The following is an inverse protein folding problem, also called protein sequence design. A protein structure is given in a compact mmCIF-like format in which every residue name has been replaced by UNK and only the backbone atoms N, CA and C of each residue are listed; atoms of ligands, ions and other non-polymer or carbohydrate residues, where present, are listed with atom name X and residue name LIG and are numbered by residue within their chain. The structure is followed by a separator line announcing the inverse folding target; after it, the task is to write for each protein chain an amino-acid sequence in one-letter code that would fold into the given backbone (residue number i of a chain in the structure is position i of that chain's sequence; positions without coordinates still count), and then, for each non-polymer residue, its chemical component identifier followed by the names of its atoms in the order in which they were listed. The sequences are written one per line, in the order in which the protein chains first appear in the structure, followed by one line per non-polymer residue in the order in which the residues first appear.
data_IF_805570062494
#
_entry.id   IF_805570062494
#
_cell.length_a   1.000
_cell.length_b   1.000
_cell.length_c   1.000
_cell.angle_alpha   90.00
_cell.angle_beta   90.00
_cell.angle_gamma   90.00
#
_symmetry.space_group_name_H-M   'P 1'
#
loop_
_entity.id
_entity.type
_entity.pdbx_description
1 polymer ?
#
# COMPACT_ATOMS: atom_id res chain seq x y z
N UNK A 1 3.09 2.20 0.63
CA UNK A 1 2.16 2.59 0.43
C UNK A 1 2.15 2.23 -1.19
N UNK A 2 3.57 2.61 -2.36
CA UNK A 2 3.47 2.18 -3.00
C UNK A 2 3.23 1.19 -3.88
N UNK A 3 3.87 -0.29 -2.83
CA UNK A 3 3.65 -1.32 -2.99
C UNK A 3 1.84 -2.06 -2.97
N UNK A 4 1.37 -1.39 -1.87
CA UNK A 4 -0.11 -1.49 -2.50
C UNK A 4 -0.97 -1.34 -3.37
N UNK A 5 -0.42 0.26 -3.37
CA UNK A 5 -0.91 0.79 -4.85
C UNK A 5 -0.96 -0.34 -6.56
N UNK A 6 0.28 -0.73 -6.30
CA UNK A 6 1.05 -1.44 -7.32
C UNK A 6 -0.01 -2.76 -7.63
N UNK A 7 -0.05 -3.31 -6.03
CA UNK A 7 -0.62 -4.68 -6.25
C UNK A 7 -2.41 -4.88 -6.72
N UNK A 8 -2.73 -3.18 -6.05
CA UNK A 8 -4.07 -3.25 -6.52
C UNK A 8 -4.39 -2.59 -8.13
N UNK A 9 -3.93 -1.73 -8.83
CA UNK A 9 -4.29 -1.16 -9.55
C UNK A 9 -3.15 -1.87 -10.88
N UNK A 10 -2.09 -2.40 -10.92
CA UNK A 10 -1.10 -3.04 -11.52
C UNK A 10 -0.97 -4.85 -11.69
N UNK A 11 -1.30 -5.38 -10.58
CA UNK A 11 -1.20 -6.79 -10.04
C UNK A 11 -2.62 -7.27 -9.81
N UNK A 12 -3.58 -6.80 -10.28
CA UNK A 12 -4.82 -7.54 -10.07
C UNK A 12 -5.68 -7.24 -11.04
N UNK A 13 -6.01 -8.33 -11.80
CA UNK A 13 -5.44 -10.18 -11.47
C UNK A 13 -4.23 -10.14 -12.46
N UNK A 14 -3.12 -10.62 -11.46
CA UNK A 14 -1.68 -11.02 -12.07
C UNK A 14 -2.10 -11.71 -13.26
N UNK A 15 -2.58 -11.75 -14.13
CA UNK A 15 -2.45 -12.90 -15.36
C UNK A 15 -1.47 -12.36 -16.09
N UNK A 16 -0.34 -11.99 -16.02
CA UNK A 16 0.99 -12.01 -17.02
C UNK A 16 1.29 -13.15 -17.60
N UNK A 17 1.73 -12.64 -19.01
CA UNK A 17 2.25 -13.92 -19.77
C UNK A 17 4.12 -14.56 -20.09
N UNK A 18 4.42 -13.19 -19.30
CA UNK A 18 6.01 -13.10 -19.31
C UNK A 18 6.35 -12.29 -18.33
N UNK A 19 7.61 -12.04 -17.91
CA UNK A 19 8.26 -11.07 -17.00
C UNK A 19 8.50 -9.22 -17.58
N UNK A 20 8.78 -9.64 -19.14
CA UNK A 20 8.69 -8.76 -19.87
C UNK A 20 7.00 -7.59 -20.26
N UNK A 21 6.41 -8.31 -20.22
CA UNK A 21 4.79 -7.67 -20.78
C UNK A 21 4.44 -7.28 -18.86
N UNK A 22 5.23 -7.47 -17.87
CA UNK A 22 4.76 -7.10 -16.13
C UNK A 22 5.72 -5.63 -16.24
N UNK A 23 6.89 -5.88 -17.04
CA UNK A 23 7.68 -4.87 -17.01
C UNK A 23 7.34 -3.40 -17.39
N UNK A 24 6.49 -3.45 -18.90
CA UNK A 24 5.71 -2.73 -19.71
C UNK A 24 5.05 -2.19 -19.11
N UNK A 25 3.94 -3.21 -18.56
CA UNK A 25 2.73 -2.58 -17.62
C UNK A 25 3.03 -1.74 -16.51
N UNK A 26 4.44 -2.08 -15.55
CA UNK A 26 4.66 -1.18 -14.83
C UNK A 26 5.17 -0.02 -15.21
N UNK A 27 6.23 0.42 -16.01
CA UNK A 27 6.87 1.92 -16.48
C UNK A 27 5.57 2.35 -17.57
N UNK A 28 4.39 1.91 -17.82
CA UNK A 28 3.19 2.62 -17.97
C UNK A 28 2.05 3.41 -17.23
N UNK A 29 2.25 2.44 -16.16
CA UNK A 29 1.72 2.53 -15.09
C UNK A 29 2.66 4.27 -14.41
N UNK A 30 3.36 3.77 -14.28
CA UNK A 30 4.56 5.12 -13.62
C UNK A 30 4.15 6.17 -14.11
N UNK A 31 4.37 5.68 -15.31
CA UNK A 31 3.99 7.25 -16.89
C UNK A 31 2.28 8.12 -16.07
N UNK A 32 1.69 6.82 -16.62
CA UNK A 32 0.07 7.36 -16.15
C UNK A 32 0.36 8.14 -14.70
N UNK A 33 0.36 7.44 -13.76
CA UNK A 33 0.33 7.71 -12.71
C UNK A 33 0.90 9.21 -11.99
N UNK A 34 2.09 9.45 -12.37
CA UNK A 34 3.07 10.43 -12.39
C UNK A 34 2.29 11.66 -13.17
N UNK A 35 1.57 11.70 -13.89
CA UNK A 35 0.95 12.63 -14.98
C UNK A 35 0.00 12.87 -14.41
N UNK A 36 -0.88 12.47 -13.71
CA UNK A 36 -2.23 12.57 -12.62
C UNK A 36 -2.31 12.47 -11.21
N UNK A 37 -0.67 11.93 -10.88
CA UNK A 37 -0.37 11.99 -9.06
C UNK A 37 -0.55 13.70 -8.92
N UNK A 38 -1.66 14.07 -7.71
CA UNK A 38 -1.68 15.13 -7.00
C UNK A 38 -0.92 14.85 -6.03
N UNK A 39 0.33 15.92 -5.74
CA UNK A 39 0.98 16.06 -4.17
C UNK A 39 0.44 15.79 -3.22
N UNK A 40 0.81 14.32 -2.53
CA UNK A 40 -0.08 13.55 -1.40
C UNK A 40 0.67 14.44 -0.34
N UNK A 41 0.22 15.41 0.83
CA UNK A 41 0.76 15.73 2.13
C UNK A 41 0.76 15.02 3.01
N UNK A 42 1.81 13.91 2.82
CA UNK A 42 1.68 12.88 3.91
C UNK A 42 2.07 13.36 5.20
N UNK A 43 1.32 13.63 6.30
CA UNK A 43 0.97 13.90 7.45
C UNK A 43 1.18 12.91 8.50
N UNK A 44 1.17 12.06 8.48
CA UNK A 44 1.18 10.38 9.06
C UNK A 44 2.91 10.55 9.82
N UNK A 45 3.34 10.93 10.87
CA UNK A 45 4.41 10.88 11.72
C UNK A 45 4.60 9.58 12.57
N UNK A 46 5.73 9.66 12.86
CA UNK A 46 6.35 8.84 13.69
C UNK A 46 5.61 8.30 15.10
N UNK A 47 4.84 9.96 15.52
CA UNK A 47 4.31 9.66 16.84
C UNK A 47 2.95 9.20 16.55
N UNK A 48 2.09 9.37 15.07
CA UNK A 48 1.28 8.32 14.39
C UNK A 48 1.21 7.13 14.29
N UNK A 49 2.74 6.62 14.38
CA UNK A 49 2.80 5.19 14.43
C UNK A 49 2.96 4.59 15.36
N UNK A 50 3.27 5.42 16.77
CA UNK A 50 3.88 5.17 18.50
C UNK A 50 2.21 4.52 18.67
N UNK A 51 1.28 5.79 18.47
CA UNK A 51 0.02 5.69 18.95
C UNK A 51 -0.84 4.71 18.33
N UNK A 52 -0.89 3.80 17.23
CA UNK A 52 -1.32 3.19 16.30
C UNK A 52 -1.00 2.01 16.82
N UNK A 53 0.20 2.05 17.23
CA UNK A 53 0.99 0.31 17.21
C UNK A 53 0.71 0.30 18.98
N UNK A 54 0.41 1.25 19.81
CA UNK A 54 -0.34 1.33 21.44
C UNK A 54 -2.18 0.87 21.30
N UNK A 55 -2.78 1.46 20.51
CA UNK A 55 -4.11 1.00 19.64
C UNK A 55 -4.26 -0.67 19.14
N UNK A 56 -3.24 -1.16 18.82
CA UNK A 56 -2.95 -2.08 18.22
C UNK A 56 -2.64 -3.25 19.34
N UNK A 57 -1.87 -3.34 20.11
CA UNK A 57 -1.38 -3.54 21.74
C UNK A 57 -2.58 -3.61 21.90
N UNK A 58 -4.21 -2.77 22.77
CA UNK A 58 -4.44 -2.98 23.20
C UNK A 58 -5.93 -3.29 22.60
N UNK A 59 -6.01 -3.00 21.48
CA UNK A 59 -6.80 -4.51 20.83
C UNK A 59 -6.67 -5.64 20.73
N UNK A 60 -4.88 -6.21 21.21
CA UNK A 60 -5.01 -7.76 20.84
C UNK A 60 -4.79 -8.27 22.18
N UNK A 61 -4.77 -7.53 23.44
CA UNK A 61 -4.70 -7.80 24.92
C UNK A 61 -6.67 -7.88 25.14
N UNK A 62 -7.59 -6.82 24.20
CA UNK A 62 -8.40 -7.35 24.79
C UNK A 62 -8.93 -8.13 23.78
N UNK A 63 -8.99 -8.67 23.16
CA UNK A 63 -9.39 -9.64 22.24
C UNK A 63 -8.69 -10.91 23.06
N UNK A 64 -7.52 -11.46 23.23
CA UNK A 64 -7.07 -12.04 24.16
C UNK A 64 -7.63 -12.66 25.27
N UNK A 65 -8.02 -11.34 26.06
CA UNK A 65 -9.20 -11.96 27.42
C UNK A 65 -10.43 -12.17 27.25
N UNK A 66 -11.22 -11.97 25.82
CA UNK A 66 -12.21 -12.32 25.66
C UNK A 66 -12.56 -13.42 25.12
N UNK A 67 -10.84 -14.10 24.73
CA UNK A 67 -11.26 -15.70 24.64
C UNK A 67 -11.11 -16.69 25.55
#
# INVERSE_FOLDING_TARGET
MYFSIVQRKVLTPNDFQSLAQLEDRLLRFQDHYSATARPFEWKFTRHDLEVLLSKIQAHEQMSAQAA
#
